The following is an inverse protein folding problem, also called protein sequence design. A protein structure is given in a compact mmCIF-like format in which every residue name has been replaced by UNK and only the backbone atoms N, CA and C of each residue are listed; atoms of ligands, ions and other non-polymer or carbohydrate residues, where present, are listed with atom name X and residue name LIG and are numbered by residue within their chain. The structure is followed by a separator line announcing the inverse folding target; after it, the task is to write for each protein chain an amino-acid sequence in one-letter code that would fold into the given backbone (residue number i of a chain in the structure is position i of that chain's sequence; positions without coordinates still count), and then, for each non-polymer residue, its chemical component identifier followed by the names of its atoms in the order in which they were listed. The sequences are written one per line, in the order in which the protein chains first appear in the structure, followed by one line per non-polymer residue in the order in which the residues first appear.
data_IF_746491703245
#
_entry.id   IF_746491703245
#
_cell.length_a   1.000
_cell.length_b   1.000
_cell.length_c   1.000
_cell.angle_alpha   90.00
_cell.angle_beta   90.00
_cell.angle_gamma   90.00
#
_symmetry.space_group_name_H-M   'P 1'
#
loop_
_entity.id
_entity.type
_entity.pdbx_description
1 polymer ?
#
# COMPACT_ATOMS: atom_id res chain seq x y z
N UNK A 1 -6.10 -37.51 32.14
CA UNK A 1 -6.06 -36.72 30.82
C UNK A 1 -5.65 -34.81 30.76
N UNK A 2 -4.40 -35.40 30.30
CA UNK A 2 -3.68 -33.80 30.04
C UNK A 2 -3.87 -33.10 29.12
N UNK A 3 -4.29 -32.09 29.04
CA UNK A 3 -4.61 -31.14 28.07
C UNK A 3 -3.17 -30.53 26.96
N UNK A 4 -2.89 -31.09 26.04
CA UNK A 4 -1.63 -31.24 25.49
C UNK A 4 -1.95 -29.64 24.98
N UNK A 5 -1.86 -28.05 25.79
CA UNK A 5 -1.51 -27.02 24.68
C UNK A 5 -0.59 -27.04 23.55
N UNK A 6 -1.18 -26.92 22.32
CA UNK A 6 -0.33 -26.73 21.64
C UNK A 6 -0.35 -25.17 21.23
N UNK A 7 0.59 -25.21 21.52
CA UNK A 7 1.08 -23.56 21.25
C UNK A 7 1.31 -22.93 19.85
N UNK A 8 0.85 -22.65 19.38
CA UNK A 8 0.52 -21.65 18.14
C UNK A 8 1.19 -20.46 18.55
N UNK A 9 2.34 -20.77 17.77
CA UNK A 9 3.24 -19.45 17.41
C UNK A 9 2.96 -18.38 16.63
N UNK A 10 1.88 -17.67 16.71
CA UNK A 10 1.36 -16.67 15.57
C UNK A 10 2.45 -15.66 15.01
N UNK A 11 3.01 -16.13 14.20
CA UNK A 11 4.00 -15.16 13.68
C UNK A 11 3.79 -14.51 12.87
N UNK A 12 3.56 -13.27 13.54
CA UNK A 12 3.16 -11.67 13.35
C UNK A 12 4.31 -11.07 12.65
N UNK A 13 5.51 -11.18 11.88
CA UNK A 13 6.13 -10.43 11.36
C UNK A 13 5.17 -9.64 10.73
N UNK A 14 5.80 -7.98 10.70
CA UNK A 14 4.87 -7.33 10.18
C UNK A 14 5.00 -6.97 8.53
N UNK A 15 3.58 -7.02 8.17
CA UNK A 15 4.49 -6.61 6.63
C UNK A 15 5.06 -5.43 6.01
N UNK A 16 5.80 -6.30 4.86
CA UNK A 16 6.90 -5.09 4.58
C UNK A 16 6.83 -5.05 3.02
N UNK A 17 6.57 -3.34 2.60
CA UNK A 17 6.17 -3.29 1.41
C UNK A 17 7.28 -3.86 0.17
N UNK A 18 7.21 -4.35 -0.61
CA UNK A 18 8.72 -5.12 -1.35
C UNK A 18 8.69 -4.22 -3.05
N UNK A 19 7.72 -3.48 -3.22
CA UNK A 19 7.54 -2.83 -4.40
C UNK A 19 6.83 -2.32 -4.81
N UNK A 20 6.57 -0.87 -4.93
CA UNK A 20 6.62 0.47 -5.06
C UNK A 20 6.37 0.77 -6.99
N UNK A 21 5.36 1.19 -7.54
CA UNK A 21 5.37 1.40 -8.79
C UNK A 21 4.43 1.99 -9.08
N UNK A 22 4.86 3.50 -9.95
CA UNK A 22 4.31 4.63 -10.54
C UNK A 22 4.23 5.04 -11.96
N UNK A 23 3.13 4.68 -12.50
CA UNK A 23 2.67 4.55 -13.85
C UNK A 23 1.58 5.81 -14.16
N UNK A 24 2.05 6.96 -14.94
CA UNK A 24 3.20 7.13 -15.51
C UNK A 24 4.40 7.59 -14.41
N UNK A 25 5.57 7.82 -14.60
CA UNK A 25 6.40 8.49 -13.40
C UNK A 25 6.99 9.55 -13.59
N UNK A 26 6.42 10.47 -14.09
CA UNK A 26 6.25 11.66 -14.10
C UNK A 26 4.71 12.07 -14.89
N UNK A 27 4.19 12.63 -14.11
CA UNK A 27 2.36 13.51 -14.27
C UNK A 27 3.02 14.73 -14.77
N UNK A 28 2.23 15.96 -15.08
CA UNK A 28 2.03 17.19 -15.29
C UNK A 28 0.86 17.28 -13.52
N UNK A 29 1.19 18.71 -13.21
CA UNK A 29 0.78 18.93 -12.11
C UNK A 29 -1.04 18.97 -12.63
N UNK A 30 -1.81 18.26 -10.97
CA UNK A 30 -3.13 18.16 -11.33
C UNK A 30 -3.68 16.96 -11.85
N UNK A 31 -2.82 16.54 -12.47
CA UNK A 31 -2.96 14.91 -13.00
C UNK A 31 -3.12 13.67 -11.90
N UNK A 32 -3.60 12.60 -12.31
CA UNK A 32 -3.65 11.80 -11.50
C UNK A 32 -2.66 10.26 -11.94
N UNK A 33 -1.93 10.18 -11.39
CA UNK A 33 -1.03 8.89 -11.19
C UNK A 33 -1.41 7.94 -10.24
N UNK A 34 -1.09 6.71 -11.28
CA UNK A 34 -1.60 5.27 -10.69
C UNK A 34 -0.09 5.14 -9.97
N UNK A 35 -0.50 4.50 -8.22
CA UNK A 35 0.77 4.28 -7.88
C UNK A 35 0.25 2.52 -7.43
N UNK A 36 1.28 1.72 -7.79
CA UNK A 36 0.92 0.45 -7.33
C UNK A 36 1.55 0.06 -6.32
N UNK A 37 1.46 -1.09 -5.06
CA UNK A 37 2.08 -1.03 -3.80
C UNK A 37 1.65 -2.56 -3.58
N UNK A 38 3.14 -3.30 -3.38
CA UNK A 38 3.19 -4.55 -3.34
C UNK A 38 4.03 -4.84 -2.05
N UNK A 39 2.93 -5.86 -1.45
CA UNK A 39 3.51 -6.05 0.13
C UNK A 39 3.81 -7.81 -0.29
N UNK A 40 5.24 -7.83 0.97
CA UNK A 40 5.63 -9.23 1.24
C UNK A 40 4.38 -10.45 1.23
N UNK A 41 3.60 -9.68 2.21
CA UNK A 41 2.43 -10.44 2.68
C UNK A 41 0.94 -10.00 2.73
N UNK A 42 -0.35 -10.32 2.64
CA UNK A 42 -1.82 -10.24 2.26
C UNK A 42 -2.16 -9.55 3.51
N UNK A 43 -2.23 -8.11 3.31
CA UNK A 43 -3.18 -7.22 4.18
C UNK A 43 -4.48 -7.08 3.91
N UNK A 44 -5.03 -6.72 5.09
CA UNK A 44 -6.54 -5.98 4.97
C UNK A 44 -7.30 -4.92 5.09
N UNK A 45 -5.81 -4.07 5.14
CA UNK A 45 -6.05 -2.75 5.12
C UNK A 45 -4.49 -2.12 5.02
N UNK A 46 -4.58 -1.06 3.91
CA UNK A 46 -3.39 -0.26 3.69
C UNK A 46 -3.64 1.25 3.42
N UNK A 47 -2.86 1.95 4.21
CA UNK A 47 -2.81 3.21 4.12
C UNK A 47 -1.29 4.47 3.14
N UNK A 48 -1.56 4.72 2.38
CA UNK A 48 -0.23 5.61 1.79
C UNK A 48 -0.11 6.81 1.87
N UNK A 49 1.05 7.86 1.76
CA UNK A 49 0.58 9.24 1.89
C UNK A 49 1.92 9.41 0.56
N UNK A 50 1.71 9.98 -0.36
CA UNK A 50 2.55 10.60 -1.27
C UNK A 50 2.47 12.58 -1.39
N UNK A 51 3.55 13.09 -1.45
CA UNK A 51 4.04 14.16 -1.26
C UNK A 51 2.78 15.42 0.27
N UNK A 52 2.37 14.30 1.15
CA UNK A 52 1.97 14.71 2.23
C UNK A 52 -0.13 14.77 1.61
N UNK A 53 -0.27 13.93 0.67
CA UNK A 53 -1.32 13.26 0.43
C UNK A 53 -1.84 12.43 0.38
N UNK A 54 -2.63 11.78 1.40
CA UNK A 54 -3.51 10.40 1.75
C UNK A 54 -3.84 10.02 0.37
N UNK A 55 -3.53 8.69 -0.62
CA UNK A 55 -3.62 8.12 -1.37
C UNK A 55 -4.65 6.91 -0.82
N UNK A 56 -5.89 6.69 -1.87
CA UNK A 56 -7.08 5.91 -1.28
C UNK A 56 -6.43 4.51 -1.99
N UNK A 57 -6.10 3.32 -1.02
CA UNK A 57 -5.35 2.49 -1.78
C UNK A 57 -6.50 1.45 -1.90
N UNK A 58 -6.81 0.56 -2.69
CA UNK A 58 -7.94 -0.38 -3.31
C UNK A 58 -7.10 -1.91 -3.83
N UNK A 59 -7.51 -2.60 -2.77
CA UNK A 59 -7.15 -4.00 -2.73
C UNK A 59 -7.48 -4.40 -4.09
N UNK A 60 -6.15 -5.00 -4.99
CA UNK A 60 -6.70 -6.09 -5.79
C UNK A 60 -7.26 -7.27 -5.35
N UNK A 61 -7.49 -8.00 -6.50
CA UNK A 61 -7.62 -9.43 -6.26
C UNK A 61 -6.19 -10.22 -5.75
N UNK A 62 -5.29 -10.38 -5.79
CA UNK A 62 -4.10 -10.47 -5.01
C UNK A 62 -4.19 -9.64 -4.05
N UNK A 63 -3.87 -9.75 -2.10
CA UNK A 63 -4.04 -9.84 -1.31
C UNK A 63 -2.67 -8.50 -0.67
N UNK A 64 -1.68 -8.87 -1.74
CA UNK A 64 -0.53 -8.40 -1.25
C UNK A 64 -0.26 -7.12 -2.31
N UNK A 65 -0.91 -7.03 -3.39
CA UNK A 65 -1.43 -6.19 -4.34
C UNK A 65 -2.48 -4.93 -4.18
N UNK A 66 -1.80 -3.72 -3.77
CA UNK A 66 -2.81 -2.77 -3.62
C UNK A 66 -2.39 -1.46 -4.68
N UNK A 67 -3.28 -0.69 -5.04
CA UNK A 67 -3.92 0.08 -6.18
C UNK A 67 -4.29 1.02 -5.42
N UNK A 68 -4.03 2.74 -5.91
CA UNK A 68 -3.97 3.96 -5.79
C UNK A 68 -4.25 4.65 -6.14
N UNK A 69 -4.46 5.74 -6.54
CA UNK A 69 -4.78 7.01 -7.74
C UNK A 69 -4.02 8.30 -6.84
N UNK A 70 -3.19 8.93 -7.16
CA UNK A 70 -2.97 10.60 -6.28
C UNK A 70 -2.86 10.95 -7.11
N UNK A 71 -3.15 12.46 -6.95
CA UNK A 71 -3.52 13.49 -8.06
C UNK A 71 -1.64 14.22 -7.56
N UNK A 72 -0.98 14.71 -9.10
CA UNK A 72 -0.11 15.72 -8.27
C UNK A 72 -0.39 17.08 -7.69
N UNK A 73 0.31 17.24 -6.74
CA UNK A 73 -0.49 18.77 -6.45
C UNK A 73 0.51 19.36 -7.05
N UNK A 74 -1.15 20.82 -7.22
CA UNK A 74 -0.35 21.65 -7.86
C UNK A 74 1.00 22.44 -7.13
N UNK A 75 2.40 22.01 -7.16
CA UNK A 75 2.97 23.49 -6.61
C UNK A 75 2.68 24.80 -7.20
N UNK A 76 1.19 25.49 -6.63
CA UNK A 76 1.08 27.01 -7.17
C UNK A 76 1.38 27.45 -5.89
N UNK A 77 3.19 28.20 -5.18
CA UNK A 77 3.35 28.80 -4.75
C UNK A 77 3.17 30.07 -5.22
N UNK A 78 2.16 30.71 -4.95
CA UNK A 78 1.69 32.22 -4.68
C UNK A 78 2.52 33.02 -4.65
#
# INVERSE_FOLDING_TARGET
EATESTNFTLAQALPTLTNATFNPTHQAEGQSVTVTLEFDKALQAASAELGGSAVTLTKTADAKVWTGDVVVPVSSEL
#
